data_IF_217696356777
#
_entry.id   IF_217696356777
#
_cell.length_a   1.000
_cell.length_b   1.000
_cell.length_c   1.000
_cell.angle_alpha   90.00
_cell.angle_beta   90.00
_cell.angle_gamma   90.00
#
_symmetry.space_group_name_H-M   'P 1'
#
loop_
_entity.id
_entity.type
_entity.pdbx_description
1 polymer ?
#
# COMPACT_ATOMS: atom_id res chain seq x y z
N UNK A 1 12.31 -3.14 -47.91
CA UNK A 1 11.54 -3.81 -46.77
C UNK A 1 11.68 -2.75 -45.33
N UNK A 2 10.24 -2.05 -45.29
CA UNK A 2 10.00 -1.42 -43.91
C UNK A 2 9.96 -2.92 -42.78
N UNK A 3 11.11 -2.47 -41.85
CA UNK A 3 11.29 -3.43 -40.57
C UNK A 3 10.21 -2.84 -39.64
N UNK A 4 9.16 -3.87 -39.54
CA UNK A 4 8.17 -2.98 -38.62
C UNK A 4 9.43 -2.72 -36.90
N UNK A 5 8.40 -1.70 -36.61
CA UNK A 5 9.16 -1.46 -34.87
C UNK A 5 9.03 -2.65 -34.37
N UNK A 6 9.72 -3.22 -33.50
CA UNK A 6 9.83 -4.19 -32.41
C UNK A 6 8.53 -4.15 -31.90
N UNK A 7 7.31 -4.91 -31.23
CA UNK A 7 6.37 -4.87 -30.71
C UNK A 7 6.47 -4.82 -28.99
N UNK A 8 6.58 -3.71 -28.83
CA UNK A 8 6.90 -4.22 -27.37
C UNK A 8 5.72 -5.03 -26.54
N UNK A 9 6.20 -5.78 -25.64
CA UNK A 9 5.81 -6.81 -25.09
C UNK A 9 4.66 -5.98 -23.98
N UNK A 10 3.31 -6.40 -23.71
CA UNK A 10 2.29 -6.02 -23.46
C UNK A 10 2.66 -6.27 -21.47
N UNK A 11 2.59 -5.01 -20.73
CA UNK A 11 2.85 -5.43 -19.74
C UNK A 11 2.25 -5.81 -18.93
N UNK A 12 2.01 -7.13 -17.97
CA UNK A 12 1.62 -7.94 -17.07
C UNK A 12 0.17 -7.71 -16.34
N UNK A 13 0.30 -6.03 -16.32
CA UNK A 13 -0.70 -5.49 -15.48
C UNK A 13 -2.29 -5.47 -16.29
N UNK A 14 -1.57 -5.62 -18.03
CA UNK A 14 -2.61 -5.26 -18.82
C UNK A 14 -3.23 -6.14 -18.93
N UNK A 15 -2.75 -7.51 -18.55
CA UNK A 15 -3.56 -9.29 -18.50
C UNK A 15 -4.63 -9.12 -16.99
N UNK A 16 -4.53 -8.15 -16.06
CA UNK A 16 -4.48 -8.41 -14.64
C UNK A 16 -5.74 -7.40 -14.60
N UNK A 17 -5.93 -6.31 -15.18
CA UNK A 17 -6.96 -5.50 -15.09
C UNK A 17 -7.42 -4.89 -16.44
N UNK A 18 -7.82 -5.85 -17.15
CA UNK A 18 -8.26 -5.79 -18.64
C UNK A 18 -8.89 -4.32 -19.59
N UNK A 19 -9.74 -4.21 -18.92
CA UNK A 19 -10.59 -3.26 -19.05
C UNK A 19 -10.20 -1.86 -18.54
N UNK A 20 -10.07 -0.57 -19.22
CA UNK A 20 -9.34 0.19 -19.08
C UNK A 20 -10.45 1.74 -19.26
N UNK A 21 -10.69 2.51 -18.57
CA UNK A 21 -12.16 3.80 -18.17
C UNK A 21 -11.30 4.71 -18.95
N UNK A 22 -11.11 5.20 -20.28
CA UNK A 22 -10.58 6.69 -21.04
C UNK A 22 -11.65 7.72 -21.35
N UNK A 23 -11.49 8.55 -20.75
CA UNK A 23 -12.31 9.87 -20.91
C UNK A 23 -11.72 11.35 -21.64
N UNK A 24 -12.31 11.58 -22.71
CA UNK A 24 -11.58 12.49 -23.28
C UNK A 24 -13.00 13.93 -23.54
N UNK A 25 -12.69 14.96 -23.26
CA UNK A 25 -13.34 16.12 -23.38
C UNK A 25 -12.87 17.13 -24.21
N UNK A 26 -14.10 17.31 -25.32
CA UNK A 26 -13.48 18.01 -26.03
C UNK A 26 -14.58 19.40 -25.78
N UNK A 27 -14.12 20.96 -26.72
CA UNK A 27 -14.82 22.06 -26.42
C UNK A 27 -16.57 21.80 -26.71
N UNK A 28 -17.24 20.50 -27.10
CA UNK A 28 -18.21 20.56 -27.84
C UNK A 28 -18.91 18.95 -27.20
N UNK A 29 -17.99 17.92 -26.93
CA UNK A 29 -18.94 16.99 -26.67
C UNK A 29 -17.88 16.26 -25.29
N UNK A 30 -18.87 15.59 -24.83
CA UNK A 30 -18.11 14.52 -23.80
C UNK A 30 -18.10 13.27 -24.48
N UNK A 31 -16.55 12.34 -24.21
CA UNK A 31 -16.93 11.23 -24.60
C UNK A 31 -15.70 10.21 -23.79
N UNK A 32 -16.43 9.07 -23.29
CA UNK A 32 -15.85 7.96 -22.29
C UNK A 32 -16.06 6.26 -23.17
N UNK A 33 -14.85 5.92 -22.85
CA UNK A 33 -14.47 4.41 -23.35
C UNK A 33 -13.86 3.79 -22.42
N UNK A 34 -14.62 2.71 -22.77
CA UNK A 34 -13.81 1.14 -22.17
C UNK A 34 -13.15 0.04 -22.89
N UNK A 35 -11.92 0.08 -22.75
CA UNK A 35 -11.05 -0.05 -23.66
C UNK A 35 -10.56 -2.10 -22.82
N UNK A 36 -10.83 -3.06 -23.40
CA UNK A 36 -9.79 -4.02 -23.54
C UNK A 36 -8.41 -4.15 -23.94
N UNK A 37 -7.50 -4.02 -22.84
CA UNK A 37 -5.96 -4.05 -23.32
C UNK A 37 -5.48 -5.01 -23.67
N UNK A 38 -6.13 -6.56 -23.75
CA UNK A 38 -5.38 -7.08 -24.52
C UNK A 38 -5.48 -7.52 -26.21
N UNK A 39 -7.17 -7.16 -26.33
CA UNK A 39 -7.56 -7.31 -27.64
C UNK A 39 -7.27 -5.99 -28.25
N UNK A 40 -7.27 -4.99 -27.68
CA UNK A 40 -7.16 -3.68 -28.25
C UNK A 40 -8.99 -2.94 -28.69
N UNK A 41 -9.91 -4.10 -27.86
CA UNK A 41 -11.21 -3.34 -28.61
C UNK A 41 -11.85 -2.76 -27.68
N UNK A 42 -13.08 -1.90 -28.06
CA UNK A 42 -13.41 -1.17 -27.11
C UNK A 42 -14.80 -1.97 -26.82
N UNK A 43 -14.55 -2.24 -25.13
CA UNK A 43 -15.36 -2.74 -25.05
C UNK A 43 -17.35 -2.75 -24.71
N UNK A 44 -17.02 -1.40 -24.23
CA UNK A 44 -18.09 -0.24 -24.01
C UNK A 44 -17.70 1.29 -24.41
N UNK A 45 -18.88 2.28 -25.01
CA UNK A 45 -18.48 3.81 -25.59
C UNK A 45 -19.80 4.19 -25.09
N UNK A 46 -19.49 5.72 -24.41
CA UNK A 46 -20.70 6.38 -24.41
C UNK A 46 -20.07 7.77 -24.50
N UNK A 47 -20.86 8.56 -25.22
CA UNK A 47 -20.40 9.89 -25.58
C UNK A 47 -21.88 10.81 -26.50
N UNK A 48 -21.48 12.29 -26.07
CA UNK A 48 -22.70 13.06 -25.96
C UNK A 48 -22.96 13.24 -27.44
N UNK A 49 -21.86 13.08 -28.56
CA UNK A 49 -21.96 12.65 -29.98
C UNK A 49 -23.02 11.47 -30.40
N UNK A 50 -23.40 10.62 -29.57
CA UNK A 50 -24.18 9.13 -30.25
C UNK A 50 -25.49 10.00 -30.50
N UNK A 51 -26.02 9.67 -31.92
CA UNK A 51 -27.02 9.72 -32.42
C UNK A 51 -28.48 10.16 -31.41
N UNK A 52 -28.65 8.83 -30.49
CA UNK A 52 -30.28 9.00 -29.71
C UNK A 52 -29.11 10.10 -28.08
N UNK A 53 -28.49 10.44 -27.95
CA UNK A 53 -28.17 11.42 -27.04
C UNK A 53 -28.12 12.64 -27.30
N UNK A 54 -27.99 12.46 -28.77
CA UNK A 54 -27.80 14.47 -28.86
C UNK A 54 -28.85 15.14 -28.99
N UNK A 55 -29.92 14.25 -29.13
CA UNK A 55 -31.10 15.10 -29.09
C UNK A 55 -31.95 15.08 -27.70
N UNK A 56 -31.23 14.64 -27.12
CA UNK A 56 -32.10 14.13 -25.59
C UNK A 56 -31.35 15.29 -24.20
N UNK A 57 -29.84 15.94 -25.06
CA UNK A 57 -29.19 17.05 -24.04
C UNK A 57 -29.09 18.03 -24.93
N UNK A 58 -30.06 19.21 -24.17
CA UNK A 58 -29.36 20.48 -24.59
C UNK A 58 -28.05 20.97 -24.61
N UNK A 59 -27.04 20.43 -23.71
CA UNK A 59 -26.10 20.56 -23.34
C UNK A 59 -24.94 19.67 -23.56
N UNK A 60 -24.36 19.50 -24.23
CA UNK A 60 -23.23 18.57 -24.58
C UNK A 60 -21.54 18.67 -23.85
N UNK A 61 -21.50 19.41 -22.97
CA UNK A 61 -20.16 19.80 -22.69
C UNK A 61 -19.88 20.00 -21.32
N UNK A 62 -21.05 20.00 -20.73
CA UNK A 62 -20.85 20.45 -19.14
C UNK A 62 -21.03 19.47 -18.18
N UNK A 63 -20.99 19.64 -16.90
CA UNK A 63 -20.36 19.07 -15.89
C UNK A 63 -22.04 17.83 -15.69
N UNK A 64 -23.02 18.52 -16.32
CA UNK A 64 -24.31 17.64 -16.10
C UNK A 64 -23.90 16.29 -17.26
N UNK A 65 -23.26 17.05 -18.13
CA UNK A 65 -23.33 16.18 -19.41
C UNK A 65 -22.29 15.03 -19.25
N UNK A 66 -21.50 15.46 -18.66
CA UNK A 66 -20.29 14.30 -18.19
C UNK A 66 -20.77 13.55 -17.25
N UNK A 67 -21.74 13.26 -15.88
CA UNK A 67 -22.34 12.68 -14.76
C UNK A 67 -23.49 12.01 -15.79
N UNK A 68 -24.43 12.31 -16.47
CA UNK A 68 -25.55 11.60 -17.59
C UNK A 68 -24.54 10.24 -18.53
N UNK A 69 -23.30 11.25 -19.48
CA UNK A 69 -22.48 10.19 -19.99
C UNK A 69 -21.97 9.02 -19.38
N UNK A 70 -21.28 9.50 -17.53
CA UNK A 70 -20.95 8.43 -16.66
C UNK A 70 -21.99 7.22 -16.35
N UNK A 71 -23.17 7.83 -15.93
CA UNK A 71 -24.14 7.00 -15.71
C UNK A 71 -24.56 5.61 -16.86
N UNK A 72 -24.52 6.50 -18.29
CA UNK A 72 -25.44 5.51 -19.11
C UNK A 72 -23.71 4.63 -19.52
N UNK A 73 -22.74 5.34 -19.18
CA UNK A 73 -21.53 3.93 -19.77
C UNK A 73 -21.36 3.21 -18.36
N UNK A 74 -22.01 2.97 -16.70
CA UNK A 74 -22.45 2.64 -16.02
C UNK A 74 -22.85 1.40 -16.42
N UNK A 75 -23.91 1.82 -17.27
CA UNK A 75 -25.27 0.67 -17.05
C UNK A 75 -24.91 -0.31 -18.41
N UNK A 76 -24.49 0.13 -19.42
CA UNK A 76 -24.24 -0.37 -20.41
C UNK A 76 -22.62 -1.63 -19.59
N UNK A 77 -21.79 -0.88 -18.58
CA UNK A 77 -20.88 -2.06 -18.65
C UNK A 77 -21.58 -3.21 -17.13
N UNK A 78 -22.79 -3.03 -16.97
CA UNK A 78 -23.37 -3.49 -16.25
C UNK A 78 -23.84 -4.60 -16.74
N UNK A 79 -24.32 -3.98 -18.09
CA UNK A 79 -25.18 -4.89 -19.00
C UNK A 79 -24.29 -6.24 -19.37
N UNK A 80 -23.05 -5.81 -19.70
CA UNK A 80 -22.39 -6.57 -20.72
C UNK A 80 -21.51 -6.97 -19.23
N UNK A 81 -22.09 -7.32 -18.14
CA UNK A 81 -21.57 -8.37 -16.63
C UNK A 81 -19.64 -7.50 -16.67
N UNK A 82 -19.12 -6.51 -16.94
CA UNK A 82 -17.85 -6.10 -16.60
C UNK A 82 -17.89 -5.07 -15.00
N UNK A 83 -17.98 -6.18 -14.16
CA UNK A 83 -17.87 -5.06 -12.66
C UNK A 83 -17.04 -4.24 -12.12
N UNK A 84 -15.66 -4.09 -12.76
CA UNK A 84 -14.58 -3.59 -12.52
C UNK A 84 -14.11 -2.95 -13.81
N UNK A 85 -13.60 -1.74 -13.86
CA UNK A 85 -12.82 -0.90 -14.39
C UNK A 85 -12.10 -0.66 -14.15
N UNK A 86 -10.54 0.03 -14.77
CA UNK A 86 -9.19 0.56 -14.35
C UNK A 86 -9.47 2.09 -14.67
N UNK A 87 -9.22 3.12 -14.07
CA UNK A 87 -9.46 4.62 -14.34
C UNK A 87 -7.68 4.77 -15.02
N UNK A 88 -7.42 5.42 -16.22
CA UNK A 88 -6.80 5.90 -16.95
C UNK A 88 -7.34 7.86 -17.13
N UNK A 89 -6.49 8.50 -16.74
CA UNK A 89 -6.33 9.42 -16.63
C UNK A 89 -5.23 10.05 -17.80
N UNK A 90 -5.11 10.66 -18.52
CA UNK A 90 -4.56 11.75 -19.62
C UNK A 90 -3.08 12.70 -18.12
N UNK A 91 -2.56 13.13 -18.60
CA UNK A 91 -1.15 13.97 -17.41
C UNK A 91 -1.84 15.31 -17.19
N UNK A 92 -2.84 15.74 -18.13
CA UNK A 92 -3.77 16.77 -17.72
C UNK A 92 -4.74 16.80 -17.46
N UNK A 93 -5.11 15.74 -17.07
CA UNK A 93 -6.34 15.23 -15.80
C UNK A 93 -6.01 15.25 -14.74
N UNK A 94 -7.08 16.14 -13.88
CA UNK A 94 -6.86 16.07 -12.34
C UNK A 94 -8.34 15.24 -12.21
N UNK A 95 -8.76 14.65 -11.11
CA UNK A 95 -10.62 14.52 -10.44
C UNK A 95 -10.84 15.37 -10.06
N UNK A 96 -11.33 16.39 -10.87
CA UNK A 96 -12.13 17.26 -10.42
C UNK A 96 -12.73 17.64 -12.08
N UNK A 97 -14.42 18.59 -11.53
CA UNK A 97 -15.19 18.91 -12.39
C UNK A 97 -15.67 18.01 -13.36
N UNK A 98 -15.33 17.93 -14.67
CA UNK A 98 -15.71 16.81 -15.68
C UNK A 98 -15.54 15.42 -15.28
N UNK A 99 -14.43 15.03 -14.92
CA UNK A 99 -13.74 13.41 -14.41
C UNK A 99 -13.68 13.20 -13.54
N UNK A 100 -13.92 14.31 -12.72
CA UNK A 100 -15.00 14.07 -11.27
C UNK A 100 -16.29 12.99 -11.67
N UNK A 101 -17.42 14.27 -12.18
CA UNK A 101 -18.33 13.84 -13.00
C UNK A 101 -19.15 12.24 -13.27
N UNK A 102 -17.85 11.75 -14.27
CA UNK A 102 -17.88 10.52 -15.17
C UNK A 102 -17.42 9.93 -14.28
N UNK A 103 -16.73 9.95 -13.43
CA UNK A 103 -16.07 9.02 -12.53
C UNK A 103 -17.05 8.54 -11.64
N UNK A 104 -17.77 9.63 -10.86
CA UNK A 104 -18.82 8.94 -9.91
C UNK A 104 -19.55 8.63 -9.98
N UNK A 105 -20.07 9.01 -11.61
CA UNK A 105 -21.60 8.18 -12.04
C UNK A 105 -20.89 7.00 -12.13
N UNK A 106 -20.19 6.42 -13.09
CA UNK A 106 -20.02 5.20 -12.90
C UNK A 106 -19.57 4.56 -11.54
N UNK A 107 -19.17 4.85 -10.93
CA UNK A 107 -19.39 4.25 -9.07
C UNK A 107 -21.06 4.09 -8.98
N UNK A 108 -21.49 5.22 -8.96
CA UNK A 108 -22.80 4.97 -8.59
C UNK A 108 -23.99 3.89 -9.39
N UNK A 109 -23.52 3.69 -10.56
CA UNK A 109 -23.81 2.91 -10.80
C UNK A 109 -23.41 1.29 -10.82
N UNK A 110 -22.65 1.25 -10.13
CA UNK A 110 -22.66 -0.13 -9.14
C UNK A 110 -21.02 -0.54 -10.07
N UNK A 111 -20.00 0.19 -10.63
CA UNK A 111 -18.71 -0.68 -11.17
C UNK A 111 -17.83 0.10 -10.59
N UNK A 112 -17.13 -1.33 -10.12
CA UNK A 112 -16.00 -0.77 -9.19
C UNK A 112 -14.98 -0.15 -9.85
N UNK A 113 -14.24 0.66 -9.45
CA UNK A 113 -13.02 1.46 -9.90
C UNK A 113 -12.02 1.70 -9.40
N UNK A 114 -10.89 1.27 -9.77
CA UNK A 114 -9.52 0.97 -9.73
C UNK A 114 -8.55 2.35 -10.43
N UNK A 115 -7.65 3.01 -9.85
CA UNK A 115 -7.12 4.24 -10.45
C UNK A 115 -5.47 3.61 -10.65
N UNK A 116 -5.29 3.51 -11.95
CA UNK A 116 -3.90 2.89 -12.41
C UNK A 116 -2.46 3.74 -11.87
N UNK A 117 -2.45 4.25 -10.97
CA UNK A 117 -1.43 4.48 -10.05
C UNK A 117 -1.35 4.19 -8.45
N UNK A 118 -1.86 3.26 -7.85
CA UNK A 118 -2.09 2.99 -6.42
C UNK A 118 -2.24 3.62 -5.78
N UNK A 119 -2.95 5.03 -5.62
CA UNK A 119 -3.78 5.91 -4.64
C UNK A 119 -5.16 5.10 -4.16
N UNK A 120 -5.30 4.74 -3.37
CA UNK A 120 -6.68 4.01 -2.91
C UNK A 120 -7.38 5.56 -2.50
N UNK A 121 -8.17 6.23 -3.25
CA UNK A 121 -9.01 7.59 -2.53
C UNK A 121 -10.48 6.86 -2.01
N UNK A 122 -10.16 6.58 -0.55
CA UNK A 122 -11.69 6.83 0.08
C UNK A 122 -12.35 8.13 0.18
N UNK A 123 -13.14 8.70 0.29
CA UNK A 123 -13.77 9.62 0.26
C UNK A 123 -14.05 10.14 1.44
N UNK A 124 -13.39 11.53 1.93
CA UNK A 124 -14.13 12.80 2.17
C UNK A 124 -13.71 14.21 1.45
N UNK A 125 -13.84 14.69 1.11
CA UNK A 125 -14.17 15.99 0.56
C UNK A 125 -13.26 16.88 0.75
N UNK A 126 -11.94 17.65 0.00
CA UNK A 126 -11.90 18.87 -0.32
C UNK A 126 -11.19 19.94 0.37
N UNK A 127 -9.63 20.26 0.43
CA UNK A 127 -8.87 20.54 -0.60
C UNK A 127 -8.06 21.45 0.65
N UNK A 128 -6.46 21.32 0.17
CA UNK A 128 -5.77 22.09 -0.91
C UNK A 128 -4.82 21.52 -1.14
N UNK A 129 -4.25 22.47 -2.61
CA UNK A 129 -2.76 22.93 -2.79
C UNK A 129 -1.64 22.15 -2.28
N UNK A 130 -0.13 22.12 -3.29
CA UNK A 130 0.19 22.51 -4.41
C UNK A 130 1.53 22.06 -4.57
N UNK A 131 1.64 21.37 -5.97
CA UNK A 131 2.72 21.04 -6.60
C UNK A 131 4.34 22.25 -6.46
N UNK A 132 5.47 21.54 -6.39
CA UNK A 132 6.69 21.63 -7.39
C UNK A 132 7.79 22.44 -6.69
N UNK A 133 8.97 22.69 -7.26
CA UNK A 133 9.40 21.89 -8.27
C UNK A 133 11.06 21.35 -8.59
N UNK A 134 11.56 20.76 -8.92
CA UNK A 134 12.94 20.85 -9.70
C UNK A 134 14.30 21.23 -8.90
N UNK A 135 15.66 20.81 -9.30
CA UNK A 135 16.48 19.97 -10.69
C UNK A 135 17.49 19.43 -10.15
N UNK A 136 18.29 18.46 -11.34
CA UNK A 136 19.48 18.35 -11.13
C UNK A 136 20.76 19.25 -11.12
N UNK A 137 21.40 18.92 -10.62
CA UNK A 137 23.00 19.14 -11.00
C UNK A 137 24.17 18.42 -10.92
N UNK A 138 25.91 18.69 -11.27
CA UNK A 138 26.97 17.70 -11.33
C UNK A 138 27.64 17.91 -9.80
N UNK A 139 28.55 17.42 -10.27
CA UNK A 139 29.67 18.03 -8.96
C UNK A 139 31.09 17.23 -9.84
N UNK A 140 32.18 17.89 -9.98
CA UNK A 140 33.38 18.02 -10.25
C UNK A 140 34.17 18.32 -9.05
N UNK A 141 35.16 17.81 -8.15
CA UNK A 141 36.04 18.27 -7.70
C UNK A 141 36.62 19.17 -6.97
N UNK A 142 37.23 19.77 -6.01
CA UNK A 142 37.84 19.24 -5.31
C UNK A 142 38.60 19.21 -3.52
N UNK A 143 39.11 18.54 -3.06
CA UNK A 143 39.45 18.25 -1.70
C UNK A 143 39.91 19.66 -0.60
N UNK A 144 39.05 19.64 0.11
CA UNK A 144 40.38 19.57 1.64
C UNK A 144 39.79 18.67 2.83
N UNK A 145 40.16 17.52 3.29
CA UNK A 145 40.75 16.41 4.70
C UNK A 145 40.19 17.04 5.56
N UNK A 146 39.53 16.62 6.63
CA UNK A 146 39.80 16.06 7.84
C UNK A 146 39.63 14.38 7.89
N UNK A 147 40.57 13.48 8.23
CA UNK A 147 39.96 11.78 8.62
C UNK A 147 38.92 11.94 10.18
N UNK A 148 37.87 11.47 10.13
CA UNK A 148 37.74 10.39 10.89
C UNK A 148 36.95 9.17 10.30
N UNK A 149 37.82 8.13 10.40
CA UNK A 149 37.81 7.25 10.31
C UNK A 149 36.53 5.84 11.35
N UNK A 150 35.11 6.45 11.48
CA UNK A 150 34.16 5.70 11.77
C UNK A 150 33.39 5.07 11.15
N UNK A 151 33.93 4.59 10.17
CA UNK A 151 33.10 3.01 9.31
C UNK A 151 32.76 2.29 10.55
N UNK A 152 31.29 2.76 11.21
CA UNK A 152 30.46 1.25 11.86
C UNK A 152 30.76 0.07 11.08
N UNK A 153 31.55 -0.56 11.11
CA UNK A 153 31.71 -2.21 10.95
C UNK A 153 30.43 -2.96 10.84
N UNK A 154 29.88 -2.91 10.04
CA UNK A 154 28.63 -4.06 10.07
C UNK A 154 29.14 -5.39 10.83
N UNK A 155 28.53 -5.15 12.19
CA UNK A 155 28.54 -6.73 12.04
C UNK A 155 28.82 -7.85 11.64
N UNK A 156 29.73 -9.13 12.00
CA UNK A 156 30.31 -9.90 10.68
C UNK A 156 29.30 -11.14 11.36
N UNK A 157 27.98 -11.07 10.65
CA UNK A 157 27.19 -12.67 11.16
C UNK A 157 26.56 -12.91 9.78
N UNK A 158 26.66 -13.87 8.87
CA UNK A 158 27.03 -14.52 8.18
C UNK A 158 26.69 -13.65 6.80
N UNK A 159 27.08 -14.76 5.54
CA UNK A 159 26.69 -14.82 4.33
C UNK A 159 25.17 -15.15 3.46
N UNK A 160 25.02 -14.55 2.44
CA UNK A 160 23.83 -15.33 1.95
C UNK A 160 24.08 -16.69 1.69
N UNK A 161 23.11 -17.63 1.67
CA UNK A 161 23.23 -18.84 1.31
C UNK A 161 21.81 -19.39 0.56
N UNK A 162 22.01 -20.10 -0.47
CA UNK A 162 21.08 -20.26 -1.27
C UNK A 162 20.32 -21.20 -0.27
N UNK A 163 19.11 -21.32 -0.73
CA UNK A 163 18.21 -22.40 0.12
C UNK A 163 18.15 -23.74 -0.27
N UNK A 164 18.00 -24.08 -2.22
CA UNK A 164 17.64 -24.84 -2.51
C UNK A 164 16.59 -25.71 -2.53
N UNK A 165 16.38 -26.60 -3.06
CA UNK A 165 14.45 -27.06 -2.88
C UNK A 165 14.14 -26.18 -3.88
N UNK A 166 12.76 -26.03 -3.41
CA UNK A 166 11.53 -24.86 -4.43
C UNK A 166 12.43 -23.56 -4.60
N UNK A 167 13.36 -23.20 -4.19
CA UNK A 167 13.68 -21.71 -3.44
C UNK A 167 14.89 -21.31 -4.74
N UNK A 168 14.14 -20.21 -5.48
CA UNK A 168 15.38 -19.39 -6.24
C UNK A 168 16.54 -19.31 -5.80
N UNK A 169 17.72 -20.00 -6.29
CA UNK A 169 19.35 -19.38 -5.76
C UNK A 169 19.41 -17.41 -5.64
N UNK A 170 19.73 -17.19 -4.35
CA UNK A 170 20.02 -16.21 -4.08
C UNK A 170 21.33 -15.10 -5.38
N UNK A 171 20.56 -13.97 -5.82
CA UNK A 171 21.79 -12.98 -6.62
C UNK A 171 22.77 -12.63 -5.53
N UNK A 172 22.77 -12.95 -4.26
CA UNK A 172 23.49 -12.29 -3.45
C UNK A 172 24.19 -13.29 -3.11
N UNK A 173 23.88 -14.47 -3.11
CA UNK A 173 24.88 -15.66 -2.88
C UNK A 173 26.57 -15.18 -2.40
N UNK A 174 26.68 -15.81 -1.15
CA UNK A 174 28.17 -15.22 -0.49
C UNK A 174 28.65 -13.95 -0.31
N UNK A 175 27.57 -13.08 -0.14
CA UNK A 175 27.55 -11.51 -0.04
C UNK A 175 26.39 -11.52 1.40
N UNK A 176 26.86 -10.28 1.94
CA UNK A 176 26.25 -10.28 3.58
C UNK A 176 24.82 -9.60 3.46
N UNK A 177 23.86 -9.92 3.97
CA UNK A 177 22.41 -8.92 3.77
C UNK A 177 22.61 -7.52 3.45
N UNK A 178 22.11 -7.27 2.52
CA UNK A 178 22.47 -5.39 2.23
C UNK A 178 20.86 -4.85 2.78
N UNK A 179 20.79 -3.52 2.25
CA UNK A 179 19.62 -3.19 2.33
C UNK A 179 19.09 -2.62 0.55
N UNK A 180 18.31 -3.03 0.28
CA UNK A 180 17.69 -2.43 -1.05
C UNK A 180 17.21 -1.08 -0.87
N UNK A 181 17.59 -0.83 -2.12
CA UNK A 181 16.91 0.50 -2.62
C UNK A 181 15.37 0.79 -3.68
N UNK A 182 14.94 1.94 -3.13
CA UNK A 182 13.18 2.22 -3.88
C UNK A 182 13.67 2.34 -5.63
N UNK A 183 12.76 2.04 -6.36
CA UNK A 183 12.71 1.98 -7.97
C UNK A 183 12.73 0.87 -8.19
N UNK A 184 13.66 0.61 -9.57
CA UNK A 184 14.09 -0.55 -10.70
C UNK A 184 14.31 -2.04 -9.78
N UNK A 185 14.86 -1.70 -8.53
CA UNK A 185 15.41 -2.28 -7.57
C UNK A 185 14.95 -3.34 -6.69
N UNK A 186 13.68 -2.43 -6.45
CA UNK A 186 12.79 -2.40 -5.20
C UNK A 186 12.03 -4.20 -5.29
N UNK A 187 11.76 -4.84 -4.05
CA UNK A 187 11.37 -5.76 -4.29
C UNK A 187 9.53 -5.60 -4.64
N UNK A 188 8.92 -6.85 -5.46
CA UNK A 188 7.84 -7.20 -6.13
C UNK A 188 7.18 -7.20 -4.88
N UNK A 189 7.73 -8.15 -4.00
CA UNK A 189 6.89 -8.60 -2.65
C UNK A 189 7.89 -8.52 -1.06
N UNK A 190 7.60 -8.67 -0.19
CA UNK A 190 8.24 -8.63 1.27
C UNK A 190 9.70 -7.37 1.97
N UNK A 191 8.14 -6.40 1.30
CA UNK A 191 9.23 -4.73 1.31
C UNK A 191 9.54 -4.71 3.09
N UNK A 192 8.63 -5.69 3.98
CA UNK A 192 9.55 -5.42 5.03
C UNK A 192 10.82 -5.71 5.57
N UNK A 193 11.16 -6.38 4.44
CA UNK A 193 12.52 -6.91 4.77
C UNK A 193 13.75 -5.83 4.08
N UNK A 194 13.14 -4.59 3.52
CA UNK A 194 14.19 -4.00 2.27
C UNK A 194 15.32 -3.31 3.20
N UNK A 195 15.47 -3.00 4.26
CA UNK A 195 16.53 -2.41 5.12
C UNK A 195 17.80 -3.54 5.16
N UNK A 196 17.20 -4.87 5.29
CA UNK A 196 18.70 -6.17 5.01
C UNK A 196 17.86 -7.07 5.08
N UNK A 197 18.16 -7.21 3.35
CA UNK A 197 17.62 -9.06 2.92
C UNK A 197 18.93 -9.65 2.28
N UNK A 198 18.42 -10.69 1.97
CA UNK A 198 19.41 -11.75 0.89
C UNK A 198 18.46 -11.15 -0.20
N UNK A 199 16.90 -11.18 -0.55
CA UNK A 199 16.27 -11.03 -1.71
C UNK A 199 16.92 -10.00 -2.54
N UNK A 200 16.33 -10.50 -3.77
CA UNK A 200 16.13 -9.23 -5.07
C UNK A 200 14.81 -9.62 -5.55
N UNK A 201 14.11 -8.74 -6.37
CA UNK A 201 13.14 -8.83 -7.19
C UNK A 201 12.77 -10.33 -7.64
N UNK A 202 13.76 -10.85 -8.09
CA UNK A 202 13.70 -12.13 -8.60
C UNK A 202 13.34 -13.38 -7.69
N UNK A 203 13.71 -13.00 -6.22
CA UNK A 203 13.51 -14.40 -5.17
C UNK A 203 12.14 -13.62 -4.74
N UNK A 204 12.10 -12.60 -4.87
CA UNK A 204 10.35 -12.41 -4.24
C UNK A 204 9.47 -12.12 -5.44
N UNK A 205 9.12 -12.65 -6.70
CA UNK A 205 8.44 -12.75 -7.49
C UNK A 205 7.23 -14.18 -7.04
N UNK A 206 8.47 -15.38 -6.86
CA UNK A 206 7.51 -16.60 -6.33
C UNK A 206 6.22 -16.77 -5.45
N UNK A 207 6.90 -15.53 -4.65
CA UNK A 207 6.13 -15.42 -3.33
C UNK A 207 4.32 -14.27 -3.91
N UNK A 208 5.22 -13.47 -4.54
CA UNK A 208 4.41 -12.68 -5.39
C UNK A 208 2.94 -13.58 -6.10
N UNK A 209 3.81 -14.07 -6.85
CA UNK A 209 3.04 -15.02 -7.62
C UNK A 209 2.09 -16.29 -6.88
N UNK A 210 2.87 -16.88 -5.88
CA UNK A 210 1.90 -17.96 -5.05
C UNK A 210 0.87 -16.97 -4.09
N UNK A 211 1.16 -15.63 -3.55
CA UNK A 211 0.31 -15.01 -3.00
C UNK A 211 -1.33 -14.85 -4.03
N UNK A 212 -1.01 -14.36 -5.17
CA UNK A 212 -1.84 -14.01 -6.22
C UNK A 212 -2.79 -15.33 -6.58
N UNK A 213 -2.23 -15.97 -6.64
CA UNK A 213 -3.14 -17.42 -7.00
C UNK A 213 -3.72 -18.07 -6.31
N UNK A 214 -2.90 -17.91 -4.92
CA UNK A 214 -3.77 -18.06 -3.52
C UNK A 214 -5.08 -17.69 -3.42
N UNK A 215 -4.98 -16.59 -4.09
CA UNK A 215 -6.53 -15.34 -4.36
C UNK A 215 -7.06 -15.25 -4.84
N UNK A 216 -6.56 -16.42 -6.51
CA UNK A 216 -7.51 -15.85 -7.80
C UNK A 216 -7.80 -17.23 -7.39
N UNK A 217 -7.20 -18.35 -7.40
CA UNK A 217 -7.78 -19.83 -7.66
C UNK A 217 -8.16 -20.74 -6.09
N UNK A 218 -7.20 -20.26 -5.46
CA UNK A 218 -6.95 -20.74 -4.50
C UNK A 218 -8.10 -20.64 -3.08
N UNK A 219 -9.16 -19.03 -3.09
CA UNK A 219 -10.34 -19.02 -2.49
C UNK A 219 -9.93 -18.83 -1.08
N UNK A 220 -8.70 -18.22 -0.83
CA UNK A 220 -8.53 -18.68 0.38
C UNK A 220 -8.78 -17.10 1.07
N UNK A 221 -9.50 -16.83 2.41
CA UNK A 221 -9.35 -15.96 3.29
C UNK A 221 -8.27 -14.94 3.50
N UNK A 222 -8.54 -13.67 4.07
CA UNK A 222 -7.79 -12.92 3.64
C UNK A 222 -6.47 -13.18 4.95
N UNK A 223 -7.50 -13.66 5.85
CA UNK A 223 -6.29 -14.15 6.92
C UNK A 223 -5.01 -15.62 6.39
N UNK A 224 -5.76 -16.14 5.53
CA UNK A 224 -4.72 -17.30 5.15
C UNK A 224 -3.92 -15.80 3.99
N UNK A 225 -4.25 -15.22 2.95
CA UNK A 225 -3.35 -14.44 2.57
C UNK A 225 -1.97 -13.67 3.08
N UNK A 226 -2.55 -13.15 4.30
CA UNK A 226 -1.68 -13.01 4.96
C UNK A 226 -0.77 -13.61 5.39
N UNK A 227 -1.39 -14.53 6.06
CA UNK A 227 -0.10 -15.41 6.92
C UNK A 227 0.55 -16.27 5.88
N UNK A 228 0.25 -16.64 4.64
CA UNK A 228 0.62 -17.13 3.55
C UNK A 228 1.84 -16.17 2.99
N UNK A 229 1.47 -15.18 2.66
CA UNK A 229 2.95 -13.89 2.54
C UNK A 229 3.73 -13.58 3.08
N UNK A 230 3.69 -13.77 4.79
CA UNK A 230 4.30 -14.05 5.34
C UNK A 230 5.18 -15.29 5.75
N UNK A 231 4.80 -16.40 5.75
CA UNK A 231 5.49 -17.21 5.24
C UNK A 231 6.54 -17.69 4.19
N UNK A 232 6.21 -17.02 3.03
CA UNK A 232 6.47 -17.01 1.58
C UNK A 232 7.94 -16.30 1.56
N UNK A 233 7.66 -14.90 2.00
CA UNK A 233 8.54 -13.71 2.37
C UNK A 233 9.67 -14.23 3.82
N UNK A 234 9.57 -15.23 4.21
CA UNK A 234 10.83 -15.78 5.38
C UNK A 234 11.77 -15.77 4.79
N UNK A 235 12.33 -16.25 3.56
CA UNK A 235 13.46 -16.35 2.78
C UNK A 235 14.02 -15.09 2.60
N UNK A 236 13.25 -13.90 2.95
CA UNK A 236 13.87 -12.78 2.94
C UNK A 236 14.20 -11.84 4.23
N UNK A 237 13.97 -12.49 5.40
CA UNK A 237 14.22 -12.29 6.47
C UNK A 237 15.82 -12.53 6.54
N UNK A 238 16.81 -11.79 6.79
CA UNK A 238 18.26 -11.37 7.31
C UNK A 238 18.75 -12.49 7.63
N UNK A 239 18.28 -13.52 8.91
CA UNK A 239 18.58 -14.39 9.56
C UNK A 239 18.25 -15.49 8.60
N UNK A 240 17.29 -15.53 8.26
CA UNK A 240 17.18 -17.14 7.50
C UNK A 240 17.75 -17.20 6.65
N UNK A 241 18.03 -15.80 5.52
CA UNK A 241 19.02 -15.79 4.53
C UNK A 241 19.95 -16.24 4.95
N UNK A 242 20.72 -16.42 5.80
CA UNK A 242 22.42 -17.10 5.99
C UNK A 242 22.68 -18.42 6.52
N UNK A 243 20.93 -18.73 6.64
CA UNK A 243 21.12 -20.22 7.58
C UNK A 243 21.17 -21.35 6.30
N UNK A 244 21.94 -22.08 6.35
CA UNK A 244 21.95 -23.22 4.93
C UNK A 244 20.27 -24.23 5.12
N UNK A 245 20.35 -24.49 3.91
CA UNK A 245 18.69 -25.30 3.54
C UNK A 245 17.51 -24.89 3.35
N UNK A 246 16.61 -25.46 3.53
CA UNK A 246 15.17 -24.92 3.07
C UNK A 246 14.81 -23.56 4.65
N UNK A 247 14.10 -22.60 4.53
CA UNK A 247 13.74 -21.92 5.33
C UNK A 247 13.24 -22.37 6.71
N UNK A 248 13.43 -22.44 7.57
CA UNK A 248 13.54 -22.92 9.15
C UNK A 248 11.90 -22.23 9.73
N UNK A 249 11.39 -22.84 9.73
CA UNK A 249 9.69 -21.81 10.43
C UNK A 249 9.57 -22.79 11.49
N UNK A 250 8.92 -21.97 12.40
CA UNK A 250 8.47 -22.17 13.71
C UNK A 250 7.20 -23.56 13.63
N UNK A 251 6.96 -24.47 14.38
CA UNK A 251 5.63 -25.29 14.46
C UNK A 251 4.44 -24.73 14.42
N UNK A 252 4.25 -23.46 15.67
CA UNK A 252 3.33 -22.85 16.08
C UNK A 252 3.14 -21.54 14.84
N UNK A 253 3.36 -21.32 14.08
CA UNK A 253 3.17 -20.55 12.80
C UNK A 253 2.86 -21.08 11.69
N UNK A 254 3.23 -22.10 11.62
CA UNK A 254 2.98 -23.21 10.30
C UNK A 254 1.32 -23.85 10.95
N UNK A 255 1.09 -23.82 12.34
CA UNK A 255 -0.05 -24.22 12.70
C UNK A 255 -1.37 -22.92 12.33
N UNK A 256 -0.35 -22.00 12.66
CA UNK A 256 -1.56 -20.70 12.26
C UNK A 256 -1.90 -20.23 10.87
N UNK A 257 -1.01 -21.17 10.02
CA UNK A 257 -0.96 -20.69 8.69
C UNK A 257 -1.89 -21.64 8.45
N UNK A 258 -1.54 -23.38 8.69
CA UNK A 258 -2.54 -24.07 8.25
C UNK A 258 -4.01 -23.92 8.58
N UNK A 259 -4.26 -23.44 10.03
CA UNK A 259 -5.54 -23.35 10.07
C UNK A 259 -6.45 -22.30 9.65
N UNK A 260 -5.98 -21.24 8.83
CA UNK A 260 -6.48 -20.20 8.08
C UNK A 260 -6.41 -20.57 6.54
N UNK A 261 -5.66 -21.43 6.03
CA UNK A 261 -5.38 -21.44 4.83
C UNK A 261 -6.02 -23.49 4.48
N UNK A 262 -6.81 -24.29 5.42
CA UNK A 262 -6.70 -25.36 5.61
C UNK A 262 -8.01 -25.49 4.56
N UNK A 263 -8.97 -24.53 4.12
CA UNK A 263 -10.45 -24.49 3.22
C UNK A 263 -10.01 -23.96 1.67
N UNK A 264 -8.47 -23.58 1.71
CA UNK A 264 -7.81 -22.52 0.46
C UNK A 264 -7.56 -23.98 -0.38
N UNK A 265 -7.50 -23.81 -2.11
CA UNK A 265 -7.72 -24.51 -2.43
C UNK A 265 -5.90 -25.08 -3.04
N UNK A 266 -5.09 -26.05 -2.78
CA UNK A 266 -3.75 -26.21 -3.47
C UNK A 266 -3.86 -27.18 -3.89
N UNK A 267 -2.42 -27.75 -4.40
CA UNK A 267 -1.49 -28.40 -5.67
C UNK A 267 -0.63 -28.49 -5.54
N UNK A 268 -0.20 -29.97 -5.80
CA UNK A 268 1.33 -30.55 -5.73
C UNK A 268 1.87 -30.27 -7.17
N UNK A 269 2.97 -29.58 -6.94
CA UNK A 269 3.75 -29.40 -8.07
C UNK A 269 4.90 -30.20 -8.54
N UNK A 270 4.86 -31.21 -9.62
CA UNK A 270 4.83 -32.17 -10.07
C UNK A 270 6.70 -32.46 -10.49
N UNK A 271 7.07 -31.38 -10.29
CA UNK A 271 8.84 -30.72 -10.40
C UNK A 271 9.20 -31.04 -9.01
N UNK A 272 8.95 -30.30 -7.91
CA UNK A 272 8.96 -29.78 -6.75
C UNK A 272 8.64 -31.05 -5.52
N UNK A 273 7.72 -31.46 -5.97
CA UNK A 273 6.75 -32.47 -5.00
C UNK A 273 6.37 -31.69 -4.16
N UNK A 274 6.13 -30.39 -4.28
CA UNK A 274 6.13 -29.70 -2.88
C UNK A 274 4.56 -29.32 -3.15
N UNK A 275 3.86 -29.07 -2.16
CA UNK A 275 2.49 -28.28 -2.36
C UNK A 275 2.18 -26.47 -2.31
N UNK A 276 1.57 -26.16 -3.60
CA UNK A 276 1.56 -24.67 -3.62
C UNK A 276 0.54 -24.33 -4.09
N UNK A 277 -0.04 -22.72 -3.75
CA UNK A 277 -1.42 -22.52 -4.32
C UNK A 277 -1.45 -22.63 -5.66
N UNK A 278 -3.44 -23.34 -5.71
CA UNK A 278 -3.54 -23.30 -6.94
C UNK A 278 -3.40 -22.44 -8.38
N UNK A 279 -2.51 -22.74 -9.31
CA UNK A 279 -2.40 -21.65 -10.25
C UNK A 279 -3.13 -21.85 -11.67
N UNK A 280 -2.90 -20.43 -12.37
CA UNK A 280 -3.73 -21.14 -13.96
C UNK A 280 -3.31 -22.05 -14.98
N UNK A 281 -1.88 -22.45 -14.63
CA UNK A 281 -1.75 -23.47 -16.16
C UNK A 281 -0.78 -24.56 -15.04
N UNK A 282 -1.17 -25.62 -15.42
CA UNK A 282 -0.14 -26.65 -14.99
C UNK A 282 -1.02 -27.59 -13.55
N UNK A 283 -1.62 -27.28 -12.73
CA UNK A 283 -2.46 -27.90 -11.65
C UNK A 283 -3.49 -28.53 -11.96
N UNK A 284 -3.48 -29.93 -12.73
CA UNK A 284 -4.39 -30.97 -13.05
C UNK A 284 -5.66 -31.02 -11.84
N UNK A 285 -4.60 -30.94 -10.77
CA UNK A 285 -5.96 -31.59 -9.43
C UNK A 285 -5.53 -30.28 -8.03
N UNK A 286 -6.31 -30.17 -7.62
CA UNK A 286 -6.72 -28.80 -7.13
C UNK A 286 -8.02 -29.24 -5.45
N UNK A 287 -7.16 -29.07 -4.71
CA UNK A 287 -7.56 -30.06 -3.36
C UNK A 287 -7.43 -28.92 -2.06
N UNK A 288 -8.62 -28.90 -1.04
CA UNK A 288 -8.01 -28.05 -0.22
C UNK A 288 -7.00 -28.25 0.45
N UNK A 289 -6.34 -27.33 1.22
CA UNK A 289 -5.34 -27.93 1.97
C UNK A 289 -5.66 -29.11 3.36
N UNK A 290 -6.48 -28.66 3.35
CA UNK A 290 -7.04 -29.75 4.55
C UNK A 290 -7.48 -31.64 3.96
N UNK A 291 -6.82 -31.57 2.85
CA UNK A 291 -7.26 -32.77 2.06
C UNK A 291 -5.42 -33.24 2.17
N UNK A 292 -4.59 -32.47 2.00
CA UNK A 292 -3.76 -32.36 1.43
C UNK A 292 -2.44 -32.94 2.71
N UNK A 293 -2.74 -32.09 4.03
CA UNK A 293 -2.61 -32.49 5.11
C UNK A 293 -3.27 -32.50 6.55
N UNK A 294 -2.64 -33.00 7.33
CA UNK A 294 -4.04 -33.02 8.57
C UNK A 294 -3.43 -31.90 9.81
N UNK A 295 -2.30 -31.51 9.76
CA UNK A 295 -1.19 -30.53 10.54
C UNK A 295 -0.63 -29.15 9.99
N UNK A 296 -0.17 -28.92 10.65
CA UNK A 296 0.57 -27.14 10.17
C UNK A 296 1.98 -27.79 9.82
N UNK A 297 2.63 -28.29 11.27
CA UNK A 297 3.87 -29.01 10.80
C UNK A 297 4.22 -29.84 9.04
N UNK A 298 3.17 -30.64 9.09
CA UNK A 298 3.05 -31.44 7.87
C UNK A 298 2.92 -30.27 6.90
N UNK A 299 1.53 -29.52 6.83
CA UNK A 299 2.03 -28.64 5.81
C UNK A 299 2.74 -27.65 4.93
N UNK A 300 3.59 -27.08 6.27
CA UNK A 300 4.70 -26.29 6.05
C UNK A 300 5.73 -27.53 5.03
N UNK A 301 5.85 -28.55 5.77
CA UNK A 301 7.11 -29.40 5.12
C UNK A 301 6.54 -29.88 3.92
N UNK A 302 5.50 -30.27 3.49
CA UNK A 302 4.84 -30.52 1.75
C UNK A 302 4.97 -29.42 1.29
N UNK A 303 5.17 -27.82 2.15
CA UNK A 303 5.22 -26.84 0.87
C UNK A 303 6.71 -26.34 1.07
N UNK A 304 7.39 -27.19 1.30
CA UNK A 304 8.71 -27.04 0.72
C UNK A 304 9.98 -26.09 2.18
N UNK A 305 8.77 -26.16 3.64
CA UNK A 305 10.06 -25.92 4.43
C UNK A 305 10.48 -26.47 5.11
N UNK A 306 11.12 -25.89 6.15
CA UNK A 306 12.22 -27.20 7.33
C UNK A 306 11.00 -26.26 8.77
N UNK A 307 10.58 -27.28 9.14
CA UNK A 307 9.70 -26.97 10.85
C UNK A 307 10.68 -27.47 12.00
N UNK A 308 10.37 -26.40 13.12
CA UNK A 308 11.02 -26.73 14.19
C UNK A 308 10.10 -26.92 15.26
N UNK A 309 10.26 -27.96 16.08
CA UNK A 309 8.86 -27.79 17.12
C UNK A 309 8.91 -27.35 18.26
N UNK A 310 9.98 -26.91 18.65
CA UNK A 310 10.52 -26.42 19.86
C UNK A 310 10.95 -24.73 19.45
N UNK A 311 10.14 -24.20 19.50
CA UNK A 311 10.21 -22.35 19.27
C UNK A 311 10.98 -21.09 20.19
N UNK A 312 11.42 -21.89 21.10
CA UNK A 312 12.42 -21.23 22.09
C UNK A 312 13.66 -21.74 22.14
N UNK A 313 14.22 -22.14 21.35
CA UNK A 313 15.55 -22.50 21.08
C UNK A 313 16.18 -21.73 20.96
N UNK A 314 17.17 -20.96 22.26
CA UNK A 314 17.85 -20.04 21.90
C UNK A 314 19.11 -20.01 21.19
N UNK A 315 19.18 -21.49 21.24
CA UNK A 315 20.34 -21.90 19.93
C UNK A 315 20.49 -21.69 18.49
N UNK A 316 18.90 -21.91 18.01
CA UNK A 316 18.51 -21.74 16.33
C UNK A 316 17.02 -20.96 16.38
N UNK A 317 17.25 -19.79 16.02
CA UNK A 317 15.43 -19.31 16.59
C UNK A 317 15.04 -19.37 15.17
N UNK A 318 13.85 -20.20 14.66
CA UNK A 318 13.12 -20.07 13.46
C UNK A 318 12.23 -19.02 13.49
N UNK A 319 11.64 -18.78 12.10
CA UNK A 319 11.18 -17.87 11.36
C UNK A 319 9.35 -18.31 12.32
N UNK A 320 9.11 -17.14 12.68
CA UNK A 320 7.33 -17.12 12.91
C UNK A 320 7.39 -17.11 14.66
N UNK A 321 7.83 -17.21 15.72
CA UNK A 321 8.70 -16.95 16.73
C UNK A 321 8.17 -15.36 17.49
N UNK A 322 7.06 -15.48 18.45
CA UNK A 322 6.64 -13.96 18.97
C UNK A 322 7.92 -13.15 19.08
N UNK A 323 9.22 -13.45 19.28
CA UNK A 323 10.45 -12.60 19.36
C UNK A 323 10.56 -12.51 17.91
N UNK A 324 10.64 -13.29 16.80
CA UNK A 324 11.04 -13.20 15.50
C UNK A 324 10.22 -11.98 14.57
N UNK A 325 8.51 -12.11 15.64
CA UNK A 325 7.71 -10.88 14.92
C UNK A 325 8.14 -9.90 15.42
N UNK A 326 8.06 -9.74 16.88
CA UNK A 326 8.56 -8.30 17.57
C UNK A 326 9.76 -7.81 16.87
N UNK A 327 10.76 -8.20 16.39
CA UNK A 327 11.36 -7.68 15.80
C UNK A 327 11.67 -7.00 13.85
N UNK A 328 10.21 -7.57 13.62
CA UNK A 328 10.05 -7.48 12.45
C UNK A 328 8.92 -6.03 12.53
N UNK A 329 8.35 -6.10 13.83
CA UNK A 329 6.89 -5.03 14.36
C UNK A 329 7.95 -3.64 14.82
N UNK A 330 9.37 -3.45 15.71
CA UNK A 330 10.12 -3.41 16.18
C UNK A 330 10.60 -2.48 14.86
N UNK A 331 11.47 -2.52 14.09
CA UNK A 331 11.85 -2.42 12.75
C UNK A 331 11.07 -1.26 12.30
N UNK A 332 9.09 -1.61 11.91
CA UNK A 332 8.48 -1.23 11.90
C UNK A 332 8.47 0.16 12.68
N UNK A 333 8.26 0.03 14.06
CA UNK A 333 7.93 1.19 15.25
C UNK A 333 9.14 2.46 15.33
N UNK A 334 10.44 1.68 14.73
CA UNK A 334 11.65 2.52 14.57
C UNK A 334 11.86 3.63 13.44
N UNK A 335 11.40 3.33 12.76
CA UNK A 335 10.63 4.04 11.07
C UNK A 335 9.68 5.54 11.52
N UNK A 336 8.63 4.65 12.88
CA UNK A 336 8.06 5.79 13.19
C UNK A 336 8.79 7.10 14.33
N UNK A 337 9.32 6.45 14.93
CA UNK A 337 10.20 7.12 16.05
C UNK A 337 11.33 7.46 15.88
N UNK A 338 11.97 7.77 14.43
CA UNK A 338 13.11 8.92 13.68
C UNK A 338 12.46 10.40 13.91
N UNK A 339 11.22 10.43 13.88
CA UNK A 339 10.29 11.69 14.13
C UNK A 339 10.13 11.57 15.61
N UNK A 340 11.34 11.89 16.59
CA UNK A 340 11.16 12.61 18.22
C UNK A 340 12.32 12.29 18.52
N UNK A 341 12.83 13.88 18.36
CA UNK A 341 14.20 14.01 19.41
C UNK A 341 14.06 15.75 19.60
N UNK A 342 14.72 16.59 20.52
CA UNK A 342 13.84 17.41 21.14
C UNK A 342 14.77 19.18 20.62
N UNK A 343 14.02 20.06 21.03
CA UNK A 343 13.68 21.54 21.23
C UNK A 343 15.18 21.47 21.26
N UNK A 344 15.86 22.40 20.56
CA UNK A 344 16.36 24.18 20.43
C UNK A 344 17.08 24.23 19.31
N UNK A 345 16.47 25.67 19.33
CA UNK A 345 17.70 27.26 18.41
C UNK A 345 17.92 26.82 17.11
N UNK A 346 17.32 27.62 16.05
CA UNK A 346 17.88 28.37 15.35
C UNK A 346 16.26 28.85 14.35
N UNK A 347 15.62 29.52 15.18
CA UNK A 347 15.16 30.86 14.73
C UNK A 347 15.58 32.02 14.64
N UNK A 348 16.50 31.78 13.67
CA UNK A 348 17.03 33.56 12.96
C UNK A 348 17.72 33.41 11.61
N UNK A 349 16.80 32.92 10.68
CA UNK A 349 16.89 33.45 9.08
C UNK A 349 15.53 33.69 8.57
N UNK A 350 14.63 33.02 8.75
CA UNK A 350 12.94 33.50 8.19
C UNK A 350 12.43 35.19 8.95
N UNK A 351 13.45 35.98 8.93
CA UNK A 351 12.65 37.35 8.96
C UNK A 351 13.44 38.46 8.55
N UNK A 352 14.32 38.56 8.21
CA UNK A 352 14.68 39.40 6.82
C UNK A 352 13.89 39.50 5.87
N UNK A 353 13.11 39.01 5.28
CA UNK A 353 12.46 39.13 4.24
C UNK A 353 11.15 39.95 4.63
N UNK A 354 10.36 39.92 5.87
CA UNK A 354 9.46 40.17 6.14
C UNK A 354 9.34 41.53 6.86
N UNK A 355 10.56 42.07 6.90
CA UNK A 355 11.05 43.42 7.76
C UNK A 355 11.41 44.42 6.45
N UNK A 356 11.83 44.20 4.94
CA UNK A 356 11.61 44.89 3.95
C UNK A 356 10.14 44.72 3.15
N UNK A 357 9.37 44.60 3.18
CA UNK A 357 7.76 44.62 3.24
C UNK A 357 6.91 45.66 3.96
N UNK A 358 7.00 45.57 4.75
CA UNK A 358 6.14 46.67 5.63
C UNK A 358 6.96 48.14 5.44
N UNK A 359 7.92 48.34 4.72
CA UNK A 359 8.49 49.52 4.89
C UNK A 359 7.87 50.55 3.55
N UNK A 360 6.25 49.77 3.10
CA UNK A 360 5.81 50.19 1.60
C UNK A 360 4.56 50.84 2.02
N UNK A 361 3.86 50.28 2.97
CA UNK A 361 2.21 51.08 3.16
C UNK A 361 2.36 51.86 4.41
N UNK A 362 1.50 53.22 3.63
CA UNK A 362 1.18 54.06 4.29
C UNK A 362 0.40 54.48 5.89
N UNK A 363 0.59 55.02 6.25
CA UNK A 363 0.48 54.86 7.95
C UNK A 363 -0.98 55.02 8.48
N UNK A 364 -1.93 54.97 7.14
CA UNK A 364 -3.68 55.54 7.29
C UNK A 364 -4.45 53.90 7.21
N UNK A 365 -3.75 53.31 7.01
CA UNK A 365 -4.61 51.71 6.96
C UNK A 365 -3.84 50.37 7.87
N UNK A 366 -3.31 51.09 8.39
CA UNK A 366 -2.66 49.83 9.91
C UNK A 366 -3.62 49.59 11.09
N UNK A 367 -4.68 50.52 11.38
CA UNK A 367 -5.27 50.54 12.41
C UNK A 367 -6.59 49.72 12.42
N UNK A 368 -7.37 49.50 11.30
CA UNK A 368 -8.46 49.05 10.99
C UNK A 368 -8.29 47.62 10.84
N UNK A 369 -7.11 47.03 11.05
CA UNK A 369 -7.01 45.00 10.62
C UNK A 369 -6.87 44.74 11.78
N UNK A 370 -6.46 45.33 13.00
CA UNK A 370 -5.55 44.77 14.46
C UNK A 370 -6.90 44.30 14.92
N UNK A 371 -7.66 45.24 15.43
CA UNK A 371 -8.68 44.40 16.40
C UNK A 371 -9.59 42.92 15.68
N UNK A 372 -9.94 42.69 14.91
CA UNK A 372 -11.14 41.87 14.38
C UNK A 372 -10.41 40.31 14.44
N UNK A 373 -8.61 40.03 13.87
CA UNK A 373 -7.76 39.28 13.78
C UNK A 373 -7.70 38.70 15.47
N UNK A 374 -8.13 39.33 16.43
CA UNK A 374 -7.77 38.68 17.77
C UNK A 374 -8.95 38.12 18.33
N UNK A 375 -9.68 38.73 17.88
CA UNK A 375 -11.44 37.93 18.75
C UNK A 375 -11.89 36.82 18.19
N UNK A 376 -11.70 36.69 16.38
CA UNK A 376 -11.81 35.53 15.98
C UNK A 376 -10.90 34.15 16.33
N UNK A 377 -9.76 34.71 16.18
CA UNK A 377 -8.45 33.51 16.64
C UNK A 377 -8.99 33.01 18.04
N UNK A 378 -9.09 33.45 19.16
CA UNK A 378 -9.63 32.96 20.62
C UNK A 378 -11.28 31.89 20.79
N UNK A 379 -12.27 32.10 19.48
CA UNK A 379 -13.01 31.75 19.36
C UNK A 379 -13.40 30.41 18.35
N UNK A 380 -12.36 30.37 17.65
CA UNK A 380 -11.47 29.08 16.84
C UNK A 380 -10.60 28.06 17.86
N UNK A 381 -10.07 28.92 19.07
CA UNK A 381 -9.09 28.04 19.60
C UNK A 381 -10.37 27.42 20.60
N UNK A 382 -11.16 27.54 21.25
CA UNK A 382 -11.88 27.22 22.20
C UNK A 382 -12.78 25.87 21.70
N UNK A 383 -13.16 26.08 20.41
CA UNK A 383 -13.92 25.34 19.98
C UNK A 383 -13.53 24.31 19.54
N UNK A 384 -12.22 24.12 19.07
CA UNK A 384 -11.27 23.05 18.82
C UNK A 384 -10.61 22.38 19.31
N UNK A 385 -10.65 22.31 20.80
CA UNK A 385 -9.99 21.98 22.26
C UNK A 385 -11.48 21.32 22.76
N UNK A 386 -12.36 21.68 22.49
CA UNK A 386 -13.81 20.98 23.18
C UNK A 386 -14.01 19.93 22.16
N UNK A 387 -13.99 20.15 20.93
CA UNK A 387 -14.32 18.63 20.05
C UNK A 387 -12.75 17.76 20.29
N UNK A 388 -11.93 18.07 20.54
CA UNK A 388 -10.67 17.43 20.55
C UNK A 388 -10.93 16.27 21.97
N UNK A 389 -11.35 16.98 23.02
CA UNK A 389 -11.84 16.31 23.82
C UNK A 389 -13.11 15.15 24.14
N UNK A 390 -13.89 15.24 23.82
CA UNK A 390 -15.11 14.75 22.88
C UNK A 390 -14.52 13.39 22.30
N UNK A 391 -13.85 13.70 21.33
CA UNK A 391 -13.16 12.13 20.56
C UNK A 391 -12.40 11.42 21.18
N UNK A 392 -11.72 12.29 22.18
CA UNK A 392 -10.79 11.36 23.26
C UNK A 392 -11.32 10.40 24.19
N UNK A 393 -12.36 11.36 24.84
CA UNK A 393 -13.61 10.04 25.35
C UNK A 393 -14.08 9.05 25.02
N UNK A 394 -14.32 9.11 23.40
CA UNK A 394 -15.20 7.97 22.87
C UNK A 394 -14.27 6.80 22.47
N UNK A 395 -12.99 7.19 22.26
CA UNK A 395 -12.07 6.63 21.94
C UNK A 395 -11.80 5.68 23.02
N UNK A 396 -11.56 6.37 24.39
CA UNK A 396 -10.89 5.32 25.28
C UNK A 396 -12.14 4.80 25.95
N UNK A 397 -13.43 4.96 25.78
CA UNK A 397 -14.85 4.20 26.04
C UNK A 397 -14.57 2.85 24.94
N UNK A 398 -13.99 2.89 23.96
CA UNK A 398 -14.29 2.04 22.69
C UNK A 398 -12.88 1.16 23.15
N UNK A 399 -11.76 1.34 23.87
CA UNK A 399 -10.78 0.10 24.02
C UNK A 399 -11.23 -0.18 25.09
N UNK A 400 -11.61 0.39 26.24
CA UNK A 400 -12.06 -0.28 27.23
C UNK A 400 -13.58 -1.73 27.03
N UNK A 401 -14.27 -1.20 26.26
CA UNK A 401 -15.09 -2.73 25.22
C UNK A 401 -14.11 -3.69 25.17
N UNK A 402 -13.39 -3.28 24.32
CA UNK A 402 -12.61 -4.65 23.53
C UNK A 402 -11.41 -5.36 24.33
N UNK A 403 -11.52 -5.03 25.53
CA UNK A 403 -10.30 -5.53 26.59
C UNK A 403 -11.17 -6.20 28.05
N UNK A 404 -12.64 -6.49 27.19
CA UNK A 404 -13.46 -7.75 28.32
C UNK A 404 -13.54 -7.37 29.48
N UNK A 405 -13.11 -6.21 30.36
CA UNK A 405 -13.09 -5.80 31.62
C UNK A 405 -14.34 -5.51 32.14
N UNK A 406 -15.02 -6.22 33.12
CA UNK A 406 -16.22 -6.16 33.80
C UNK A 406 -16.11 -5.47 34.86
N UNK A 407 -15.94 -3.84 35.01
CA UNK A 407 -15.97 -3.12 36.46
C UNK A 407 -16.59 -1.87 36.37
N UNK A 408 -17.42 -2.26 37.36
CA UNK A 408 -18.64 -1.48 37.88
C UNK A 408 -18.06 0.20 38.00
N UNK A 409 -19.09 1.16 36.89
CA UNK A 409 -18.96 2.33 36.63
C UNK A 409 -19.11 3.76 37.71
N UNK A 410 -18.69 3.46 39.10
CA UNK A 410 -18.43 4.28 40.38
C UNK A 410 -17.47 4.87 40.51
N UNK A 411 -16.34 4.32 40.68
CA UNK A 411 -15.31 4.67 41.33
C UNK A 411 -14.72 6.34 40.13
N UNK A 412 -14.88 6.35 39.34
CA UNK A 412 -14.14 7.11 38.93
C UNK A 412 -14.95 8.77 38.57
N UNK A 413 -16.11 8.97 39.26
CA UNK A 413 -16.69 10.30 39.20
C UNK A 413 -16.65 11.01 40.63
N UNK A 414 -16.19 10.14 41.35
CA UNK A 414 -15.35 11.11 42.62
C UNK A 414 -14.29 11.58 42.58
N UNK A 415 -13.14 11.21 41.77
CA UNK A 415 -12.27 11.88 41.86
C UNK A 415 -11.99 13.46 41.05
N UNK A 416 -13.17 13.31 39.65
CA UNK A 416 -12.47 14.93 38.98
C UNK A 416 -13.43 15.74 40.25
N UNK A 417 -14.16 15.66 40.37
CA UNK A 417 -15.07 16.79 41.23
C UNK A 417 -14.32 17.52 42.35
N UNK A 418 -12.97 16.87 42.47
CA UNK A 418 -11.91 17.65 43.53
C UNK A 418 -11.01 18.71 43.15
N UNK A 419 -11.24 18.91 41.69
CA UNK A 419 -10.56 19.76 40.60
C UNK A 419 -11.19 20.65 39.78
N UNK A 420 -12.69 20.87 40.48
CA UNK A 420 -13.16 22.35 39.94
C UNK A 420 -13.42 23.26 41.01
N UNK A 421 -13.43 23.19 42.08
CA UNK A 421 -13.06 24.25 43.37
C UNK A 421 -11.47 24.55 43.49
N UNK A 422 -11.21 25.51 42.49
CA UNK A 422 -9.71 26.43 43.15
C UNK A 422 -9.11 26.05 41.51
N UNK A 423 -10.23 27.46 40.61
CA UNK A 423 -9.48 28.35 39.27
C UNK A 423 -10.79 29.22 39.30
#
# INVERSE_FOLDING_TARGET
MVIPPAVRPPRLFDYLKPYVLKMHFTNKFVHAQVIHSPTATVACSASSQEKALRETMEVTRDVAAAAKIGKILGERLLMKEIPAVTIHMKKEQRYHGKVKAVIDSVREAGVKSVEKDGKMFNQEVVSDSQSDPVSSSPDLLLVRTQCFSGAVKPDSKGVCVSKGGRFSPYESEGKPPKSVGRGSKDLTMCRVFRKRTCCSPAQTNPAFVAVRNLATYGEASQDCLHLFELLECSICNPNVGIQPGPPRICASFCDKVFEACKDAYFASNALTQAIGPCGANDDIVCVKASNWESNGTAFCEAAGFSVQANDDSREKPCYGSKASLESVVESWSRDSRKKKTPSKTETLSCFKDLLQWVRVMTTIQKISLGLSFLVAGMFLIRQWNHRNQKQRLAAIQRAARRLGGNVNGNSYSAAINRRIVQS
#
